data_IF_766853839240
#
_entry.id   IF_766853839240
#
_cell.length_a   1.000
_cell.length_b   1.000
_cell.length_c   1.000
_cell.angle_alpha   90.00
_cell.angle_beta   90.00
_cell.angle_gamma   90.00
#
_symmetry.space_group_name_H-M   'P 1'
#
loop_
_entity.id
_entity.type
_entity.pdbx_description
1 polymer ?
#
# COMPACT_ATOMS: atom_id res chain seq x y z
N UNK A 1 -28.84 48.14 -6.42
CA UNK A 1 -28.41 47.29 -5.52
C UNK A 1 -27.90 46.18 -6.15
N UNK A 2 -26.37 45.58 -5.98
CA UNK A 2 -26.06 44.53 -6.59
C UNK A 2 -25.87 43.75 -5.67
N UNK A 3 -26.45 42.09 -5.60
CA UNK A 3 -26.50 40.86 -4.78
C UNK A 3 -24.70 40.57 -5.02
N UNK A 4 -24.02 40.50 -4.09
CA UNK A 4 -22.84 39.43 -3.94
C UNK A 4 -23.56 38.58 -3.74
N UNK A 5 -23.56 37.35 -4.78
CA UNK A 5 -23.51 35.84 -4.32
C UNK A 5 -22.49 35.25 -3.62
N UNK A 6 -22.30 35.13 -2.75
CA UNK A 6 -20.91 34.43 -2.00
C UNK A 6 -21.34 33.26 -2.25
N UNK A 7 -20.46 33.02 -3.49
CA UNK A 7 -20.22 31.27 -3.82
C UNK A 7 -19.29 30.74 -2.65
N UNK A 8 -19.52 30.10 -1.76
CA UNK A 8 -18.92 29.00 -0.68
C UNK A 8 -18.42 27.75 -1.33
N UNK A 9 -17.17 28.14 -1.95
CA UNK A 9 -16.05 26.96 -2.41
C UNK A 9 -15.88 26.30 -1.05
N UNK A 10 -16.85 25.08 -0.82
CA UNK A 10 -16.46 24.05 0.36
C UNK A 10 -15.34 23.37 -0.45
N UNK A 11 -14.06 23.46 -0.07
CA UNK A 11 -13.35 23.07 -0.10
C UNK A 11 -13.28 21.58 0.81
N UNK A 12 -13.91 20.43 -0.08
CA UNK A 12 -13.31 19.51 0.63
C UNK A 12 -11.90 19.02 0.58
N UNK A 13 -11.43 19.84 2.21
CA UNK A 13 -10.02 19.21 2.37
C UNK A 13 -10.55 17.22 3.11
N UNK A 14 -10.71 16.38 1.75
CA UNK A 14 -10.79 15.17 2.51
C UNK A 14 -9.36 14.99 3.08
N UNK A 15 -9.66 14.72 4.40
CA UNK A 15 -8.61 13.65 5.03
C UNK A 15 -7.66 12.95 4.29
N UNK A 16 -6.92 12.79 3.40
CA UNK A 16 -6.32 11.85 2.60
C UNK A 16 -5.71 11.08 3.94
N UNK A 17 -6.07 9.79 3.79
CA UNK A 17 -5.55 8.85 4.47
C UNK A 17 -4.44 8.66 3.96
N UNK A 18 -3.01 8.56 4.49
CA UNK A 18 -2.27 7.91 3.70
C UNK A 18 -1.53 6.29 3.55
N UNK A 19 -2.66 5.82 4.10
CA UNK A 19 -2.68 4.43 4.12
C UNK A 19 -1.89 3.89 2.30
N UNK A 20 -1.88 3.00 2.15
CA UNK A 20 -1.46 2.28 1.11
C UNK A 20 -3.06 2.06 -0.33
N UNK A 21 -4.11 1.92 0.63
CA UNK A 21 -5.21 1.42 -0.02
C UNK A 21 -6.25 2.52 1.09
N UNK A 22 -7.57 1.80 1.34
CA UNK A 22 -8.50 2.60 2.10
C UNK A 22 -8.38 1.85 3.26
N UNK A 23 -8.78 2.53 4.44
CA UNK A 23 -8.80 1.93 5.61
C UNK A 23 -9.47 1.01 6.09
N UNK A 24 -10.82 0.22 5.93
CA UNK A 24 -10.85 -1.16 5.45
C UNK A 24 -9.99 -1.71 4.90
N UNK A 25 -9.70 -1.65 3.32
CA UNK A 25 -8.60 -2.61 2.81
C UNK A 25 -7.54 -3.18 3.67
N UNK A 26 -6.90 -1.83 4.21
CA UNK A 26 -5.42 -1.77 4.81
C UNK A 26 -5.70 -2.76 6.23
N UNK A 27 -6.76 -2.82 6.83
CA UNK A 27 -7.13 -3.73 7.90
C UNK A 27 -7.64 -4.82 7.55
N UNK A 28 -8.51 -5.29 6.02
CA UNK A 28 -8.47 -6.40 5.84
C UNK A 28 -7.24 -7.40 5.51
N UNK A 29 -5.88 -6.52 5.06
CA UNK A 29 -4.72 -6.72 5.00
C UNK A 29 -4.21 -7.72 6.06
N UNK A 30 -4.25 -6.73 6.93
CA UNK A 30 -3.37 -7.14 8.91
C UNK A 30 -4.66 -8.01 9.34
N UNK A 31 -6.15 -8.42 9.09
CA UNK A 31 -6.20 -9.33 9.52
C UNK A 31 -6.52 -10.74 8.85
N UNK A 32 -6.20 -10.63 7.07
CA UNK A 32 -6.48 -11.61 6.77
C UNK A 32 -4.83 -12.50 6.96
N UNK A 33 -3.88 -11.57 7.18
CA UNK A 33 -2.18 -11.98 7.37
C UNK A 33 -2.75 -12.61 8.61
N UNK A 34 -3.04 -11.92 9.75
CA UNK A 34 -3.10 -12.43 11.14
C UNK A 34 -3.97 -14.27 11.26
N UNK A 35 -4.65 -14.36 9.95
CA UNK A 35 -5.19 -15.97 9.63
C UNK A 35 -3.88 -17.15 8.96
N UNK A 36 -2.89 -16.31 9.08
CA UNK A 36 -2.36 -17.39 8.70
C UNK A 36 -1.13 -17.01 9.13
N UNK A 37 -1.03 -16.61 10.63
CA UNK A 37 0.29 -16.46 11.68
C UNK A 37 0.06 -17.98 12.58
N UNK A 38 1.51 -18.18 12.84
CA UNK A 38 1.46 -19.41 13.86
C UNK A 38 0.94 -19.12 14.63
N UNK A 39 0.96 -20.05 15.87
CA UNK A 39 -0.01 -19.90 17.18
C UNK A 39 1.11 -18.66 17.82
N UNK A 40 2.89 -19.34 18.04
CA UNK A 40 3.59 -18.84 18.49
C UNK A 40 3.57 -17.21 17.42
N UNK A 41 3.73 -17.20 16.47
CA UNK A 41 3.74 -15.94 15.94
C UNK A 41 2.45 -14.75 16.35
N UNK A 42 1.58 -15.35 16.73
CA UNK A 42 0.35 -14.61 16.73
C UNK A 42 0.60 -14.12 18.26
N UNK A 43 0.43 -15.36 18.81
CA UNK A 43 0.84 -14.56 20.62
C UNK A 43 1.87 -13.69 20.62
N UNK A 44 3.21 -13.68 20.28
CA UNK A 44 3.94 -12.72 20.06
C UNK A 44 3.41 -11.52 19.86
N UNK A 45 2.48 -11.06 18.34
CA UNK A 45 2.31 -10.34 17.67
C UNK A 45 1.03 -9.53 18.92
N UNK A 46 0.21 -10.67 19.09
CA UNK A 46 -0.72 -9.80 20.48
C UNK A 46 0.05 -9.62 22.09
N UNK A 47 1.10 -10.13 22.50
CA UNK A 47 1.93 -9.43 23.52
C UNK A 47 2.17 -7.78 23.12
N UNK A 48 2.68 -7.19 21.85
CA UNK A 48 3.44 -6.10 21.83
C UNK A 48 2.06 -5.09 21.54
N UNK A 49 1.71 -5.69 20.64
CA UNK A 49 0.54 -4.63 19.88
C UNK A 49 -1.05 -5.17 20.29
N UNK A 50 -1.65 -6.07 21.07
CA UNK A 50 -2.73 -6.41 21.28
C UNK A 50 -3.64 -7.37 20.43
N UNK A 51 -4.76 -7.80 21.01
CA UNK A 51 -5.45 -8.95 20.48
C UNK A 51 -5.83 -8.64 19.13
N UNK A 52 -6.13 -7.01 19.04
CA UNK A 52 -6.85 -6.44 17.29
C UNK A 52 -5.50 -6.06 16.34
N UNK A 53 -5.14 -7.00 15.83
CA UNK A 53 -4.32 -6.22 15.09
C UNK A 53 -4.05 -5.17 14.00
N UNK A 54 -5.84 -5.19 13.32
CA UNK A 54 -6.49 -4.02 12.79
C UNK A 54 -5.65 -2.55 13.45
N UNK A 55 -5.53 -2.46 14.79
CA UNK A 55 -4.99 -1.26 15.48
C UNK A 55 -3.49 -1.05 14.83
N UNK A 56 -3.05 -1.90 14.46
CA UNK A 56 -1.76 -1.27 13.62
C UNK A 56 -1.71 -0.35 12.47
N UNK A 57 -3.19 -0.22 12.00
CA UNK A 57 -3.07 0.03 10.22
C UNK A 57 -3.01 1.59 10.38
N UNK A 58 -2.14 2.23 9.63
CA UNK A 58 -1.89 3.44 9.48
C UNK A 58 -1.49 4.39 10.89
N UNK A 59 -0.59 3.65 11.52
CA UNK A 59 -0.21 4.04 12.67
C UNK A 59 1.11 4.61 12.38
N UNK A 60 1.48 4.60 11.39
CA UNK A 60 2.81 5.64 11.02
C UNK A 60 2.54 6.50 10.78
N UNK A 61 1.44 7.12 10.06
CA UNK A 61 0.70 8.12 9.42
C UNK A 61 -0.15 9.10 10.71
N UNK A 62 -0.65 7.74 11.43
CA UNK A 62 -1.36 8.99 12.64
C UNK A 62 -0.91 9.18 13.36
N UNK A 63 0.53 8.82 13.47
CA UNK A 63 1.42 9.43 14.21
C UNK A 63 2.19 10.98 13.83
N UNK A 64 2.18 11.38 12.41
CA UNK A 64 2.94 12.30 11.76
C UNK A 64 1.61 13.41 11.85
N UNK A 65 0.67 13.01 11.71
CA UNK A 65 -0.66 13.69 11.63
C UNK A 65 -0.58 14.22 13.29
N UNK A 66 -0.48 13.79 14.51
CA UNK A 66 -0.24 14.49 15.80
C UNK A 66 1.12 14.92 16.15
N UNK A 67 2.23 15.43 14.84
CA UNK A 67 3.20 16.29 14.77
C UNK A 67 4.20 15.33 15.30
N UNK A 68 4.25 13.73 15.58
CA UNK A 68 5.29 12.84 15.94
C UNK A 68 5.22 12.17 14.06
N UNK A 69 7.02 11.30 14.41
CA UNK A 69 7.21 10.04 13.62
C UNK A 69 7.50 11.23 12.38
N UNK A 70 7.53 12.62 12.11
CA UNK A 70 7.56 13.47 10.83
C UNK A 70 8.95 12.51 9.80
N UNK A 71 9.80 12.30 11.00
CA UNK A 71 10.79 11.64 9.77
C UNK A 71 10.49 10.26 9.11
N UNK A 72 9.26 10.02 9.12
CA UNK A 72 9.12 8.18 8.76
C UNK A 72 8.66 9.07 7.43
N UNK A 73 8.00 10.27 6.85
CA UNK A 73 7.76 10.58 5.77
C UNK A 73 8.08 10.02 4.57
N UNK A 74 9.10 10.01 4.16
CA UNK A 74 9.84 8.94 3.00
C UNK A 74 9.70 7.52 3.13
N UNK A 75 9.15 6.74 4.17
CA UNK A 75 9.58 5.78 4.47
C UNK A 75 8.42 4.59 3.66
N UNK A 76 7.49 5.56 3.13
CA UNK A 76 6.25 4.89 2.30
C UNK A 76 6.65 4.60 1.10
N UNK A 77 7.79 4.93 0.32
CA UNK A 77 8.04 4.57 -1.09
C UNK A 77 8.97 3.50 -1.21
N UNK A 78 8.88 2.75 -1.80
CA UNK A 78 10.05 1.61 -2.66
C UNK A 78 10.54 2.36 -3.76
N UNK A 79 11.76 2.26 -4.12
CA UNK A 79 12.58 2.91 -5.30
C UNK A 79 13.79 1.86 -5.43
N UNK A 80 13.36 1.51 -6.52
CA UNK A 80 13.86 0.72 -7.69
C UNK A 80 14.23 1.19 -8.62
N UNK A 81 15.89 0.77 -8.90
CA UNK A 81 17.10 1.14 -10.28
C UNK A 81 16.43 0.64 -11.34
N UNK A 82 17.32 0.81 -12.39
CA UNK A 82 16.40 0.59 -13.84
C UNK A 82 16.88 -1.22 -14.16
N UNK A 83 17.42 -1.41 -13.10
CA UNK A 83 17.29 -2.88 -13.14
C UNK A 83 16.62 -3.95 -11.88
N UNK A 84 15.72 -3.08 -11.33
CA UNK A 84 14.54 -3.42 -10.97
C UNK A 84 15.15 -3.90 -9.36
N UNK A 85 16.36 -3.47 -8.85
CA UNK A 85 16.84 -4.05 -7.54
C UNK A 85 16.56 -2.59 -6.75
N UNK A 86 16.47 -2.73 -5.52
CA UNK A 86 16.46 -1.54 -4.21
C UNK A 86 17.45 -0.48 -4.75
N UNK A 87 17.28 0.37 -4.41
CA UNK A 87 17.84 1.56 -5.06
C UNK A 87 18.48 2.19 -3.96
N UNK A 88 20.17 2.02 -3.68
CA UNK A 88 20.81 2.61 -2.97
C UNK A 88 21.21 4.16 -2.58
N UNK A 89 19.90 4.75 -3.15
CA UNK A 89 20.00 6.28 -3.18
C UNK A 89 19.07 6.92 -2.19
N UNK A 90 18.36 6.13 -1.74
CA UNK A 90 17.37 6.52 -0.60
C UNK A 90 17.47 5.20 0.59
N UNK A 91 18.06 6.00 1.55
CA UNK A 91 18.61 5.71 2.86
C UNK A 91 17.05 5.65 3.78
N UNK A 92 15.69 5.66 3.58
CA UNK A 92 14.69 6.34 4.14
C UNK A 92 13.56 5.35 3.02
N UNK A 93 14.24 4.40 2.22
CA UNK A 93 13.25 3.61 1.12
C UNK A 93 12.09 2.40 2.90
N UNK A 94 11.05 1.93 1.55
CA UNK A 94 10.47 1.36 2.58
C UNK A 94 11.24 0.07 2.70
N UNK A 95 11.57 -0.42 2.07
CA UNK A 95 12.78 -1.81 2.15
C UNK A 95 13.87 -1.42 3.10
N UNK A 96 14.26 -0.59 3.32
CA UNK A 96 15.25 -0.63 4.71
C UNK A 96 14.88 -0.07 5.62
N UNK A 97 13.83 0.29 5.90
CA UNK A 97 12.92 0.96 7.20
C UNK A 97 12.28 -0.96 7.67
N UNK A 98 11.60 -1.80 6.49
CA UNK A 98 11.56 -2.85 6.70
C UNK A 98 12.81 -3.79 7.26
N UNK A 99 13.86 -3.70 7.32
CA UNK A 99 14.98 -4.43 7.70
C UNK A 99 15.46 -4.18 8.60
N UNK A 100 15.43 -2.80 8.77
CA UNK A 100 16.24 -2.32 10.26
C UNK A 100 14.86 -2.63 11.64
N UNK A 101 13.89 -2.64 11.23
CA UNK A 101 12.58 -2.87 11.93
C UNK A 101 12.39 -4.56 12.19
N UNK A 102 13.08 -5.29 11.30
CA UNK A 102 13.39 -6.68 11.20
C UNK A 102 14.10 -7.02 12.44
N UNK A 103 15.58 -6.71 12.21
CA UNK A 103 16.88 -6.45 13.55
C UNK A 103 15.64 -6.84 14.58
N UNK A 104 15.02 -5.47 15.06
CA UNK A 104 14.80 -5.00 16.11
C UNK A 104 13.62 -6.44 16.38
N UNK A 105 13.16 -6.73 15.86
CA UNK A 105 11.85 -8.06 16.11
C UNK A 105 12.49 -8.83 16.43
N UNK A 106 14.02 -9.35 15.37
CA UNK A 106 14.65 -10.69 15.92
C UNK A 106 15.29 -10.74 17.03
N UNK A 107 15.85 -9.58 17.54
CA UNK A 107 16.48 -9.04 19.00
C UNK A 107 15.25 -9.04 20.40
N UNK A 108 14.27 -8.94 19.79
CA UNK A 108 13.24 -8.57 20.71
C UNK A 108 13.27 -8.22 22.39
N UNK A 109 14.70 -9.64 22.80
CA UNK A 109 14.20 -9.51 24.47
C UNK A 109 15.49 -8.40 24.67
N UNK A 110 16.02 -8.04 23.13
CA UNK A 110 16.88 -6.86 23.97
C UNK A 110 16.95 -5.31 23.33
N UNK A 111 15.64 -5.12 23.46
CA UNK A 111 15.03 -3.83 23.30
C UNK A 111 13.32 -3.83 24.31
N UNK A 112 13.05 -2.54 24.41
CA UNK A 112 11.89 -2.23 24.92
C UNK A 112 10.62 -2.69 24.23
N UNK A 113 9.39 -2.91 24.84
CA UNK A 113 8.19 -3.11 24.61
C UNK A 113 7.98 -2.05 23.53
N UNK A 114 7.60 -0.91 23.93
CA UNK A 114 7.24 -0.32 22.82
C UNK A 114 8.28 0.27 21.32
N UNK A 115 9.80 -0.39 21.42
CA UNK A 115 10.63 -0.62 20.64
C UNK A 115 9.83 -1.49 19.79
N UNK A 116 9.67 -2.73 20.30
CA UNK A 116 9.26 -3.84 19.52
C UNK A 116 7.67 -3.38 19.05
N UNK A 117 7.03 -3.14 19.88
CA UNK A 117 5.43 -2.79 18.90
C UNK A 117 6.17 -1.58 18.24
N UNK A 118 6.53 -0.71 18.22
CA UNK A 118 6.72 0.27 16.77
C UNK A 118 7.37 -0.71 15.56
N UNK A 119 8.44 -1.32 16.00
CA UNK A 119 8.96 -2.06 14.70
C UNK A 119 8.06 -3.12 14.09
N UNK A 120 7.08 -3.87 14.92
CA UNK A 120 6.37 -4.22 14.21
C UNK A 120 5.09 -3.61 13.15
N UNK A 121 4.98 -2.68 13.97
CA UNK A 121 3.44 -1.88 13.35
C UNK A 121 4.52 -1.13 11.92
N UNK A 122 5.64 -0.80 12.29
CA UNK A 122 6.59 -0.34 10.57
C UNK A 122 6.74 -1.46 9.94
N UNK A 123 7.02 -2.77 10.28
CA UNK A 123 6.58 -3.80 9.49
C UNK A 123 5.26 -4.01 8.77
N UNK A 124 4.32 -4.04 9.08
CA UNK A 124 3.22 -3.97 9.18
C UNK A 124 2.50 -3.18 8.00
N UNK A 125 2.42 -1.68 8.14
CA UNK A 125 2.26 -0.85 7.46
C UNK A 125 3.14 -0.78 6.27
N UNK A 126 4.04 -1.09 6.29
CA UNK A 126 5.55 -0.62 4.93
C UNK A 126 5.28 -1.77 3.82
N UNK A 127 4.89 -2.80 4.26
CA UNK A 127 4.67 -4.04 3.93
C UNK A 127 3.20 -4.06 3.26
N UNK A 128 2.78 -3.54 3.27
CA UNK A 128 1.01 -2.95 2.93
C UNK A 128 1.40 -1.49 1.90
N UNK A 129 1.98 -1.13 2.41
CA UNK A 129 2.84 0.33 1.19
C UNK A 129 3.18 -0.35 -0.10
N UNK A 130 4.37 -0.99 0.02
CA UNK A 130 5.36 -1.58 -1.19
C UNK A 130 4.60 -2.24 -1.84
N UNK A 131 3.16 -2.94 -1.47
CA UNK A 131 2.43 -3.68 -2.46
C UNK A 131 1.62 -2.75 -3.17
N UNK A 132 1.43 -1.71 -2.87
CA UNK A 132 0.48 -0.62 -3.93
C UNK A 132 1.10 0.21 -5.08
N UNK A 133 1.03 0.33 -6.18
CA UNK A 133 1.68 0.63 -6.96
C UNK A 133 1.76 2.17 -6.93
N UNK A 134 0.98 3.04 -6.55
CA UNK A 134 1.01 4.36 -6.29
C UNK A 134 2.22 4.91 -5.11
N UNK A 135 2.98 3.60 -4.45
CA UNK A 135 4.49 3.75 -3.29
C UNK A 135 5.49 3.35 -4.02
N UNK A 136 5.30 2.94 -5.60
CA UNK A 136 6.35 2.38 -6.03
C UNK A 136 7.09 3.41 -7.21
N UNK A 137 8.48 3.46 -7.01
CA UNK A 137 9.40 4.38 -7.65
C UNK A 137 10.58 3.72 -8.37
N UNK A 138 10.20 3.88 -9.81
CA UNK A 138 11.33 3.06 -10.76
C UNK A 138 11.73 4.27 -11.47
N UNK A 139 13.24 3.95 -11.59
CA UNK A 139 14.47 4.94 -11.24
C UNK A 139 14.05 5.63 -13.36
N UNK A 140 13.50 4.22 -14.21
CA UNK A 140 13.34 4.66 -15.43
C UNK A 140 12.10 5.31 -16.09
N UNK A 141 11.56 5.24 -14.70
CA UNK A 141 10.06 6.51 -14.63
C UNK A 141 10.15 7.22 -13.77
N UNK A 142 10.63 8.54 -13.97
CA UNK A 142 11.27 9.67 -12.94
C UNK A 142 9.69 10.09 -11.93
N UNK A 143 8.47 10.39 -12.59
CA UNK A 143 7.94 10.51 -11.55
C UNK A 143 6.79 9.20 -11.45
N UNK A 144 7.48 8.16 -11.68
CA UNK A 144 6.93 7.39 -10.71
C UNK A 144 6.88 7.54 -8.96
N UNK A 145 5.61 6.41 -8.38
CA UNK A 145 5.57 6.71 -7.13
C UNK A 145 4.37 7.69 -6.79
N UNK A 146 4.48 8.03 -5.43
CA UNK A 146 3.10 8.66 -4.97
C UNK A 146 2.54 10.55 -5.16
N UNK A 147 3.57 11.06 -6.08
CA UNK A 147 3.37 11.89 -6.85
C UNK A 147 3.21 12.13 -8.09
N UNK A 148 3.06 10.75 -8.51
CA UNK A 148 2.75 10.91 -9.99
C UNK A 148 1.31 10.90 -10.86
N UNK A 149 0.95 11.93 -11.94
CA UNK A 149 -0.02 12.00 -12.13
C UNK A 149 -0.37 12.09 -13.74
N UNK A 150 -1.84 11.24 -13.66
CA UNK A 150 -1.68 11.12 -15.18
C UNK A 150 -3.11 11.53 -15.87
N UNK A 151 -3.57 12.25 -17.41
CA UNK A 151 -4.45 12.39 -17.19
C UNK A 151 -5.57 11.34 -17.82
N UNK A 152 -7.19 11.36 -17.41
CA UNK A 152 -7.88 10.64 -17.37
C UNK A 152 -9.03 11.42 -18.19
N UNK A 153 -9.76 10.57 -19.23
CA UNK A 153 -10.94 11.26 -19.87
C UNK A 153 -12.18 11.23 -18.75
N UNK A 154 -12.63 11.93 -18.30
CA UNK A 154 -14.30 12.33 -18.13
C UNK A 154 -15.37 12.65 -19.19
N UNK A 155 -15.84 12.06 -19.22
CA UNK A 155 -17.37 11.90 -19.87
C UNK A 155 -17.50 10.64 -20.93
N UNK A 156 -18.51 10.59 -21.38
CA UNK A 156 -19.10 9.40 -22.42
C UNK A 156 -18.11 8.10 -23.13
N UNK A 157 -19.07 6.92 -22.63
CA UNK A 157 -18.24 6.32 -22.68
C UNK A 157 -18.50 5.92 -24.52
N UNK A 158 -18.40 7.19 -25.53
CA UNK A 158 -19.20 6.52 -27.08
C UNK A 158 -18.74 7.56 -27.36
N UNK A 159 -16.78 7.94 -27.11
CA UNK A 159 -15.94 8.45 -27.93
C UNK A 159 -16.13 9.82 -28.54
N UNK A 160 -17.01 10.89 -28.05
CA UNK A 160 -17.11 12.02 -28.61
C UNK A 160 -16.76 13.45 -27.69
N UNK A 161 -16.04 13.74 -27.45
CA UNK A 161 -15.70 14.97 -26.49
C UNK A 161 -15.51 14.91 -25.16
N UNK A 162 -14.82 14.01 -24.67
CA UNK A 162 -14.27 13.49 -23.47
C UNK A 162 -13.44 14.69 -22.98
N UNK A 163 -13.29 15.18 -22.09
CA UNK A 163 -12.81 16.23 -21.33
C UNK A 163 -11.25 15.58 -20.26
N UNK A 164 -10.63 16.01 -20.96
CA UNK A 164 -9.15 15.07 -20.11
C UNK A 164 -8.86 15.96 -18.78
N UNK A 165 -8.97 15.09 -17.46
CA UNK A 165 -8.34 15.90 -16.31
C UNK A 165 -7.54 15.15 -15.59
N UNK A 166 -6.53 15.89 -15.03
CA UNK A 166 -5.49 15.59 -14.33
C UNK A 166 -5.71 14.51 -13.08
N UNK A 167 -5.32 13.57 -12.63
CA UNK A 167 -5.78 12.50 -12.00
C UNK A 167 -4.59 12.27 -11.07
N UNK A 168 -4.39 11.88 -9.73
CA UNK A 168 -3.36 11.51 -9.53
C UNK A 168 -3.52 9.88 -8.95
N UNK A 169 -2.06 9.39 -9.03
CA UNK A 169 -2.20 7.73 -9.14
C UNK A 169 -2.25 7.58 -8.23
N UNK A 170 -1.83 7.96 -6.91
CA UNK A 170 -2.45 7.87 -5.28
C UNK A 170 -3.85 8.06 -5.63
N UNK A 171 -4.57 8.45 -6.00
CA UNK A 171 -6.02 8.68 -5.56
C UNK A 171 -6.44 7.42 -6.50
N UNK A 172 -5.86 6.80 -7.49
CA UNK A 172 -6.64 5.98 -8.32
C UNK A 172 -6.27 4.78 -7.07
N UNK A 173 -5.55 4.08 -6.76
CA UNK A 173 -4.79 2.92 -5.72
C UNK A 173 -5.20 2.78 -4.45
N UNK A 174 -5.51 4.04 -3.97
CA UNK A 174 -5.78 4.53 -2.43
C UNK A 174 -7.42 4.58 -2.31
N UNK A 175 -8.57 4.95 -3.19
CA UNK A 175 -9.42 5.34 -3.03
C UNK A 175 -10.49 4.45 -4.57
N UNK A 176 -9.97 4.44 -5.52
CA UNK A 176 -10.47 4.34 -7.05
C UNK A 176 -10.97 2.53 -6.71
N UNK A 177 -9.89 2.02 -6.69
CA UNK A 177 -9.70 0.14 -6.65
C UNK A 177 -10.68 0.15 -5.36
N UNK A 178 -10.24 0.45 -4.13
CA UNK A 178 -11.13 0.13 -3.04
C UNK A 178 -12.48 0.59 -3.21
N UNK A 179 -12.67 1.83 -3.86
CA UNK A 179 -14.21 1.96 -4.13
C UNK A 179 -15.09 1.79 -5.12
N UNK A 180 -14.75 0.46 -5.58
CA UNK A 180 -15.81 -0.76 -6.24
C UNK A 180 -16.16 -1.69 -5.24
N UNK A 181 -15.67 -1.52 -4.01
CA UNK A 181 -15.67 -2.78 -2.87
C UNK A 181 -16.11 -1.75 -1.71
N UNK A 182 -16.29 -0.86 -1.96
CA UNK A 182 -16.90 0.54 -0.98
C UNK A 182 -17.31 0.36 0.13
N UNK A 183 -18.32 -1.06 -0.09
CA UNK A 183 -19.35 -1.46 1.28
C UNK A 183 -18.32 -2.77 2.04
N UNK A 184 -17.48 -2.83 1.46
CA UNK A 184 -16.77 -4.02 2.00
C UNK A 184 -15.72 -3.69 3.85
N UNK A 185 -16.11 -4.55 4.38
CA UNK A 185 -15.82 -4.47 6.33
C UNK A 185 -14.10 -4.99 5.95
N UNK A 186 -13.10 -5.20 6.96
CA UNK A 186 -12.32 -5.69 6.85
C UNK A 186 -12.59 -7.46 6.86
N UNK A 187 -13.71 -7.74 7.47
CA UNK A 187 -13.76 -8.82 7.64
C UNK A 187 -14.35 -9.61 6.05
N UNK A 188 -15.50 -8.82 5.40
CA UNK A 188 -15.57 -8.98 3.90
C UNK A 188 -14.64 -9.04 2.70
N UNK A 189 -13.43 -8.13 3.26
CA UNK A 189 -12.11 -8.33 2.61
C UNK A 189 -11.00 -9.14 3.00
N UNK A 190 -11.55 -10.20 3.72
CA UNK A 190 -10.42 -11.82 3.99
C UNK A 190 -11.32 -12.35 3.53
N UNK A 191 -12.60 -12.64 3.78
CA UNK A 191 -13.61 -13.56 2.85
C UNK A 191 -13.72 -13.81 1.30
N UNK A 192 -13.28 -12.36 0.78
CA UNK A 192 -13.10 -11.95 -0.30
C UNK A 192 -11.78 -12.53 -1.08
N UNK A 193 -10.53 -12.31 0.04
CA UNK A 193 -9.60 -12.24 -0.56
C UNK A 193 -9.09 -14.01 -0.73
N UNK A 194 -10.00 -14.83 0.51
CA UNK A 194 -9.39 -16.26 1.00
C UNK A 194 -10.42 -17.05 -0.40
N UNK A 195 -11.34 -16.35 -0.84
CA UNK A 195 -12.50 -17.14 -1.95
C UNK A 195 -11.17 -17.05 -3.46
N UNK A 196 -10.94 -15.82 -3.83
CA UNK A 196 -10.32 -15.39 -4.51
C UNK A 196 -8.82 -16.07 -4.97
N UNK A 197 -8.08 -16.32 -3.84
CA UNK A 197 -6.79 -16.50 -3.65
C UNK A 197 -6.02 -17.58 -2.63
N UNK A 198 -6.93 -18.06 -2.35
CA UNK A 198 -6.85 -19.10 -1.04
C UNK A 198 -5.96 -20.42 -1.36
N UNK A 199 -6.16 -21.16 -2.78
CA UNK A 199 -5.50 -21.81 -3.54
C UNK A 199 -4.19 -21.64 -4.17
N UNK A 200 -4.08 -20.21 -4.07
CA UNK A 200 -2.62 -19.96 -4.74
C UNK A 200 -1.83 -19.06 -3.61
N UNK A 201 -2.09 -19.47 -1.77
CA UNK A 201 -1.12 -18.88 -1.21
C UNK A 201 0.69 -19.64 -0.93
N UNK A 202 0.23 -20.44 -1.60
CA UNK A 202 2.00 -21.14 -1.38
C UNK A 202 2.51 -20.44 -2.60
N UNK A 203 2.36 -20.29 -4.02
CA UNK A 203 2.63 -19.18 -4.96
C UNK A 203 2.74 -17.75 -4.42
N UNK A 204 1.76 -16.92 -3.81
CA UNK A 204 1.94 -15.88 -3.58
C UNK A 204 3.12 -15.25 -2.47
N UNK A 205 3.26 -16.22 -1.47
CA UNK A 205 3.70 -16.17 -0.37
C UNK A 205 5.13 -16.74 -0.94
N UNK A 206 5.32 -17.34 -1.67
CA UNK A 206 6.69 -17.88 -1.98
C UNK A 206 8.09 -16.84 -2.18
N UNK A 207 9.02 -17.12 -1.75
CA UNK A 207 9.93 -16.26 -1.77
C UNK A 207 10.19 -15.64 -0.48
N UNK A 208 11.38 -14.77 -0.90
CA UNK A 208 12.10 -13.52 0.32
C UNK A 208 11.58 -12.16 0.20
N UNK A 209 12.29 -11.12 1.47
CA UNK A 209 11.34 -9.77 0.96
C UNK A 209 12.31 -9.31 0.18
N UNK A 210 13.55 -9.55 -0.41
CA UNK A 210 14.33 -9.47 -1.32
C UNK A 210 13.76 -9.54 -2.77
N UNK A 211 13.17 -10.75 -2.56
CA UNK A 211 12.35 -11.38 -4.19
C UNK A 211 11.58 -10.60 -4.27
N UNK A 212 10.42 -10.63 -3.54
CA UNK A 212 8.97 -9.88 -3.57
C UNK A 212 9.31 -8.49 -4.40
N UNK A 213 10.66 -7.12 -3.85
CA UNK A 213 10.87 -6.18 -3.72
C UNK A 213 10.80 -6.24 -5.63
N UNK A 214 11.67 -7.49 -6.08
CA UNK A 214 11.82 -7.58 -7.64
C UNK A 214 10.58 -7.89 -8.12
N UNK A 215 9.82 -8.88 -7.74
CA UNK A 215 8.36 -9.74 -8.22
C UNK A 215 7.74 -7.82 -8.19
N UNK A 216 7.73 -7.45 -7.42
CA UNK A 216 6.86 -5.49 -7.14
C UNK A 216 7.28 -4.84 -8.66
N UNK A 217 8.80 -4.76 -8.76
CA UNK A 217 9.28 -3.65 -9.99
C UNK A 217 8.98 -4.73 -11.18
N UNK A 218 9.09 -6.03 -11.63
CA UNK A 218 8.49 -6.76 -13.11
C UNK A 218 7.20 -6.48 -13.01
N UNK A 219 6.07 -6.26 -11.81
CA UNK A 219 4.70 -5.93 -12.15
C UNK A 219 4.32 -4.35 -12.16
N UNK A 220 5.00 -3.39 -11.95
CA UNK A 220 5.06 -2.44 -11.71
C UNK A 220 5.44 -1.73 -13.39
N UNK A 221 6.62 -2.08 -13.53
CA UNK A 221 7.09 -1.29 -14.54
C UNK A 221 6.32 -1.68 -16.15
N UNK A 222 5.57 -2.46 -16.74
CA UNK A 222 4.98 -2.59 -17.72
C UNK A 222 3.57 -1.48 -18.13
N UNK A 223 3.26 -1.59 -16.43
CA UNK A 223 2.46 -0.07 -15.69
C UNK A 223 2.83 0.71 -16.00
N UNK A 224 3.98 1.24 -15.50
CA UNK A 224 4.56 2.56 -15.76
C UNK A 224 4.92 2.78 -17.48
N UNK A 225 5.38 2.15 -18.01
CA UNK A 225 5.65 2.04 -19.19
C UNK A 225 4.66 2.42 -20.39
N UNK A 226 3.33 1.74 -20.08
CA UNK A 226 2.30 1.95 -20.68
C UNK A 226 1.98 3.36 -21.03
N UNK A 227 1.67 4.09 -19.53
CA UNK A 227 1.66 5.65 -19.08
C UNK A 227 2.10 6.73 -19.95
N UNK A 228 3.80 6.20 -19.24
CA UNK A 228 4.51 6.98 -20.29
C UNK A 228 4.36 6.76 -21.87
N UNK A 229 3.96 5.79 -22.41
CA UNK A 229 3.84 5.98 -24.24
C UNK A 229 2.76 6.28 -24.22
N UNK A 230 1.73 6.41 -23.55
CA UNK A 230 0.74 6.96 -24.15
C UNK A 230 0.00 8.54 -23.45
N UNK A 231 1.58 9.22 -23.13
CA UNK A 231 1.41 10.42 -22.67
C UNK A 231 0.66 10.42 -21.50
N UNK A 232 0.67 9.69 -20.42
CA UNK A 232 0.14 9.22 -19.13
C UNK A 232 -1.48 9.25 -19.29
N UNK A 233 -1.61 9.22 -20.69
CA UNK A 233 -3.41 9.25 -21.05
C UNK A 233 -3.27 8.45 -20.33
N UNK A 234 -4.61 7.38 -19.25
CA UNK A 234 -5.27 6.19 -18.88
C UNK A 234 -6.65 6.59 -19.31
N UNK A 235 -7.31 5.61 -19.84
CA UNK A 235 -8.46 5.22 -20.45
C UNK A 235 -9.40 4.87 -19.32
N UNK A 236 -10.96 5.06 -19.03
CA UNK A 236 -11.40 4.90 -17.84
C UNK A 236 -12.07 3.17 -17.94
N UNK A 237 -11.81 3.19 -19.20
CA UNK A 237 -12.15 1.42 -19.18
C UNK A 237 -11.15 0.55 -18.94
N UNK A 238 -9.53 1.44 -18.89
CA UNK A 238 -8.58 0.60 -18.45
C UNK A 238 -8.57 0.48 -16.73
N UNK A 239 -8.86 1.56 -16.00
CA UNK A 239 -8.96 1.58 -15.02
C UNK A 239 -9.31 -0.05 -14.02
N UNK A 240 -10.91 -0.33 -14.78
CA UNK A 240 -11.91 -1.49 -14.55
C UNK A 240 -10.83 -2.69 -14.63
N UNK A 241 -9.82 -2.81 -15.88
CA UNK A 241 -9.25 -3.91 -16.05
C UNK A 241 -8.40 -3.98 -14.85
N UNK A 242 -7.56 -3.09 -14.22
CA UNK A 242 -6.49 -3.12 -13.14
C UNK A 242 -7.24 -3.80 -11.90
N UNK A 243 -8.50 -3.80 -11.63
CA UNK A 243 -9.00 -3.89 -9.85
C UNK A 243 -8.91 -5.70 -9.00
N UNK A 244 -8.52 -6.75 -10.35
CA UNK A 244 -8.41 -7.56 -10.00
C UNK A 244 -7.07 -7.97 -9.81
N UNK A 245 -6.42 -7.02 -10.90
CA UNK A 245 -4.34 -7.11 -10.48
C UNK A 245 -4.67 -6.22 -8.88
N UNK A 246 -5.33 -5.05 -8.51
CA UNK A 246 -5.40 -4.77 -7.48
C UNK A 246 -5.70 -5.58 -6.39
N UNK A 247 -6.63 -6.59 -6.39
CA UNK A 247 -7.21 -7.48 -5.43
C UNK A 247 -5.87 -8.42 -5.32
N UNK A 248 -5.15 -8.56 -6.64
CA UNK A 248 -3.92 -9.45 -6.47
C UNK A 248 -2.87 -9.11 -5.36
N UNK A 249 -2.49 -7.73 -5.88
CA UNK A 249 -1.92 -6.86 -4.69
C UNK A 249 -1.74 -7.18 -2.70
N UNK A 250 -3.10 -7.22 -3.11
CA UNK A 250 -3.44 -6.88 -2.11
C UNK A 250 -3.34 -8.38 -1.31
N UNK A 251 -3.64 -9.89 -1.93
CA UNK A 251 -3.80 -10.80 -1.42
C UNK A 251 -1.76 -11.03 -1.53
N UNK A 252 -1.33 -10.64 -2.31
CA UNK A 252 0.19 -10.84 -2.11
C UNK A 252 1.22 -10.11 -0.73
N UNK A 253 0.46 -8.58 -0.02
CA UNK A 253 0.65 -8.10 0.46
C UNK A 253 0.45 -8.65 1.95
N UNK A 254 -0.93 -9.38 2.18
CA UNK A 254 -1.38 -10.28 3.24
C UNK A 254 -0.97 -11.44 3.12
N UNK A 255 -0.40 -12.36 2.59
CA UNK A 255 0.41 -13.84 2.41
C UNK A 255 1.70 -13.14 3.07
N UNK A 256 2.76 -12.43 2.30
CA UNK A 256 3.92 -12.19 2.29
C UNK A 256 3.96 -11.43 3.81
N UNK A 257 3.32 -10.58 4.49
CA UNK A 257 3.28 -10.24 5.76
C UNK A 257 3.15 -11.39 6.33
N UNK A 258 2.40 -12.48 6.45
CA UNK A 258 2.21 -13.49 7.29
C UNK A 258 3.38 -14.30 7.21
N UNK A 259 4.16 -14.70 6.25
CA UNK A 259 5.60 -15.77 5.79
C UNK A 259 6.34 -14.55 6.89
N UNK A 260 7.05 -13.46 6.17
CA UNK A 260 7.84 -12.36 7.30
C UNK A 260 7.62 -12.61 8.18
N UNK A 261 6.48 -12.47 8.98
CA UNK A 261 6.12 -12.60 10.27
C UNK A 261 6.61 -14.20 11.24
N UNK A 262 5.73 -14.70 10.70
CA UNK A 262 6.30 -16.35 10.88
C UNK A 262 7.43 -16.95 10.95
N UNK A 263 8.21 -16.26 9.93
CA UNK A 263 10.09 -16.51 9.84
C UNK A 263 10.70 -15.65 10.92
N UNK A 264 10.03 -14.64 11.20
CA UNK A 264 10.69 -13.98 12.02
C UNK A 264 10.59 -13.84 13.78
N UNK A 265 9.67 -14.27 14.11
CA UNK A 265 8.75 -14.65 15.26
C UNK A 265 8.74 -16.00 15.80
N UNK A 266 10.13 -16.53 15.44
CA UNK A 266 10.12 -17.93 15.90
C UNK A 266 10.83 -17.97 16.59
#
# INVERSE_FOLDING_TARGET
>A
MKKIVLLAVVLFAGVFSAGAWSHSMDQGVLLFASKHLTPEAKNIVAEYIGDDIKKAEGYLVAQRKGGKLLHTEGWHTLHLDSNLQPSAKDANDALVQIEKALEVIRNRNQYGKMEVSFALKTVMNLMIDMHNLSNVALEEYPLSGTNFEFMMTKGSARGKGGKLIPYRWKVLWTYRYPGFHAAYSPEMWVEELDVMFGSKKAELSAGTLREWVGDIGNYSKPIYARLYKDNNHFLHATIHSYDLFSMSCVAKASYRLAALLNETLK
#
